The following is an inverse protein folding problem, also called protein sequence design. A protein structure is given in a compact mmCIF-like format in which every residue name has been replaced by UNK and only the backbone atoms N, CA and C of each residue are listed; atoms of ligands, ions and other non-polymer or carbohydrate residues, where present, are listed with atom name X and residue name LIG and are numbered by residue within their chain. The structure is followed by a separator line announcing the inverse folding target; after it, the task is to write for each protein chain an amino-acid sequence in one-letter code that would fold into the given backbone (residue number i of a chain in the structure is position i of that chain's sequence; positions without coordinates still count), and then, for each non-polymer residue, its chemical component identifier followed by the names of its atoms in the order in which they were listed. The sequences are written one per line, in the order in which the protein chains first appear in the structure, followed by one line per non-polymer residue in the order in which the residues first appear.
data_IF_639662514267
#
_entry.id   IF_639662514267
#
_cell.length_a   1.000
_cell.length_b   1.000
_cell.length_c   1.000
_cell.angle_alpha   90.00
_cell.angle_beta   90.00
_cell.angle_gamma   90.00
#
_symmetry.space_group_name_H-M   'P 1'
#
loop_
_entity.id
_entity.type
_entity.pdbx_description
1 polymer ?
#
# COMPACT_ATOMS: atom_id res chain seq x y z
N UNK A 1 -2.50 -2.04 18.13
CA UNK A 1 -1.91 -1.06 17.18
C UNK A 1 -3.91 -0.59 16.51
N UNK A 2 -3.30 0.56 15.28
CA UNK A 2 -4.33 1.58 14.86
C UNK A 2 -4.44 0.72 13.24
N UNK A 3 -5.18 0.30 12.80
CA UNK A 3 -5.44 -0.04 11.07
C UNK A 3 -6.67 0.98 10.65
N UNK A 4 -5.94 1.40 9.76
CA UNK A 4 -6.73 1.98 8.51
C UNK A 4 -7.51 1.23 7.88
N UNK A 5 -8.29 0.80 8.15
CA UNK A 5 -8.93 -0.16 7.11
C UNK A 5 -9.79 0.58 5.97
N UNK A 6 -9.61 1.44 5.72
CA UNK A 6 -9.84 2.22 4.15
C UNK A 6 -8.92 1.89 3.65
N UNK A 7 -7.73 2.26 3.94
CA UNK A 7 -6.28 2.28 2.54
C UNK A 7 -6.41 0.56 2.38
N UNK A 8 -6.42 -0.17 3.12
CA UNK A 8 -5.85 -1.84 2.84
C UNK A 8 -7.16 -2.22 3.02
N UNK A 9 -8.22 -2.63 3.59
CA UNK A 9 -8.90 -3.58 4.14
C UNK A 9 -10.15 -3.63 3.31
N UNK A 10 -10.58 -2.13 2.22
CA UNK A 10 -11.81 -2.46 1.78
C UNK A 10 -12.66 -1.86 2.63
N UNK A 11 -13.07 -0.86 3.67
CA UNK A 11 -14.28 -0.31 3.90
C UNK A 11 -14.17 1.00 3.23
N UNK A 12 -15.09 1.62 3.74
CA UNK A 12 -15.05 3.41 3.12
C UNK A 12 -14.20 4.58 4.25
N UNK A 13 -13.90 5.17 3.41
CA UNK A 13 -12.79 6.36 4.07
C UNK A 13 -13.24 6.74 5.25
N UNK A 14 -12.51 7.54 6.12
CA UNK A 14 -12.66 7.86 7.41
C UNK A 14 -12.99 6.69 8.51
N UNK A 15 -12.48 5.28 8.68
CA UNK A 15 -12.57 3.83 9.29
C UNK A 15 -11.32 3.37 9.48
N UNK A 16 -11.17 2.86 11.02
CA UNK A 16 -10.20 2.61 11.05
C UNK A 16 -10.62 1.46 12.34
N UNK A 17 -9.58 0.54 12.47
CA UNK A 17 -9.82 -0.47 13.94
C UNK A 17 -8.51 -0.32 15.25
N UNK A 18 -9.17 -0.37 16.08
CA UNK A 18 -7.79 -0.42 17.55
C UNK A 18 -8.08 -1.76 17.79
N UNK A 19 -6.63 -2.20 17.34
CA UNK A 19 -7.02 -3.79 18.12
C UNK A 19 -5.94 -3.51 19.30
N UNK A 20 -6.03 -4.02 20.66
CA UNK A 20 -4.98 -4.42 21.74
C UNK A 20 -5.14 -5.52 22.22
N UNK A 21 -4.28 -5.64 22.95
CA UNK A 21 -3.78 -6.80 23.36
C UNK A 21 -3.92 -7.32 24.33
N UNK A 22 -3.81 -8.61 25.10
CA UNK A 22 -4.63 -8.89 26.39
C UNK A 22 -4.80 -7.91 27.18
N UNK A 23 -3.62 -7.72 27.67
CA UNK A 23 -2.43 -6.86 28.71
C UNK A 23 -3.28 -5.38 29.22
N UNK A 24 -3.78 -5.02 28.07
CA UNK A 24 -3.88 -3.76 27.99
C UNK A 24 -5.84 -3.32 28.45
N UNK A 25 -5.70 -2.51 29.46
CA UNK A 25 -6.83 -2.14 30.42
C UNK A 25 -8.19 -1.20 29.34
N UNK A 26 -8.67 -2.10 28.56
CA UNK A 26 -10.12 -1.44 27.90
C UNK A 26 -10.79 -1.03 28.22
N UNK A 27 -11.55 -0.76 29.26
CA UNK A 27 -12.45 0.03 29.61
C UNK A 27 -11.30 1.32 29.80
N UNK A 28 -10.33 1.86 30.26
CA UNK A 28 -9.49 3.01 30.17
C UNK A 28 -9.59 3.03 28.44
N UNK A 29 -8.81 2.69 27.80
CA UNK A 29 -8.91 2.88 26.03
C UNK A 29 -10.21 3.52 26.01
N UNK A 30 -11.65 2.59 26.56
CA UNK A 30 -12.78 3.03 25.77
C UNK A 30 -13.38 4.39 26.55
N UNK A 31 -12.94 4.76 27.42
CA UNK A 31 -13.44 6.43 28.45
C UNK A 31 -11.97 7.55 26.82
N UNK A 32 -11.10 6.96 27.26
CA UNK A 32 -10.27 8.46 25.70
C UNK A 32 -10.41 8.07 24.53
N UNK A 33 -11.04 6.96 23.81
CA UNK A 33 -11.98 7.13 22.72
C UNK A 33 -13.19 7.57 22.89
N UNK A 34 -14.12 7.87 23.55
CA UNK A 34 -15.38 8.45 23.88
C UNK A 34 -15.00 9.59 24.07
N UNK A 35 -13.28 10.32 24.86
CA UNK A 35 -13.48 11.80 24.70
C UNK A 35 -12.97 12.26 23.11
N UNK A 36 -12.16 11.64 22.50
CA UNK A 36 -11.29 12.23 21.71
C UNK A 36 -11.74 12.26 20.54
N UNK A 37 -13.01 10.96 20.46
CA UNK A 37 -14.04 10.35 18.94
C UNK A 37 -15.23 11.69 18.54
N UNK A 38 -15.29 12.14 17.47
CA UNK A 38 -16.87 12.12 17.10
C UNK A 38 -18.15 11.45 17.96
N UNK A 39 -18.79 12.44 18.63
CA UNK A 39 -20.20 11.74 18.94
C UNK A 39 -20.99 11.66 17.86
N UNK A 40 -20.87 12.28 16.53
CA UNK A 40 -21.96 11.77 15.51
C UNK A 40 -21.07 10.26 13.92
N UNK A 41 -21.32 9.98 14.95
CA UNK A 41 -20.67 8.52 14.50
C UNK A 41 -21.89 8.02 13.13
N UNK A 42 -20.88 8.08 11.91
CA UNK A 42 -21.70 8.00 10.47
C UNK A 42 -22.03 6.02 10.73
N UNK A 43 -23.24 5.57 10.78
CA UNK A 43 -23.65 3.98 10.10
C UNK A 43 -23.26 3.83 8.99
N UNK A 44 -23.36 4.48 8.12
CA UNK A 44 -22.56 3.97 6.95
C UNK A 44 -21.22 3.45 6.56
N UNK A 45 -20.37 4.61 7.29
CA UNK A 45 -18.91 3.97 8.01
C UNK A 45 -18.83 2.98 8.43
N UNK A 46 -18.93 2.82 9.80
CA UNK A 46 -19.71 1.71 10.35
C UNK A 46 -19.63 0.31 9.77
N UNK A 47 -20.91 0.64 9.27
CA UNK A 47 -21.21 -0.92 8.41
C UNK A 47 -20.56 -1.05 7.39
N UNK A 48 -19.85 -0.46 6.76
CA UNK A 48 -18.95 -0.71 5.60
C UNK A 48 -17.49 -1.07 6.02
N UNK A 49 -17.01 -0.85 7.46
CA UNK A 49 -16.31 -1.33 8.28
C UNK A 49 -16.46 -2.93 8.68
N UNK A 50 -17.40 -3.32 9.07
CA UNK A 50 -18.05 -4.06 9.44
C UNK A 50 -17.91 -5.58 8.25
N UNK A 51 -18.65 -5.11 7.37
CA UNK A 51 -18.77 -5.68 6.07
C UNK A 51 -17.06 -6.03 5.68
N UNK A 52 -16.62 -5.22 5.51
CA UNK A 52 -14.94 -5.35 5.02
C UNK A 52 -14.35 -6.62 6.18
N UNK A 53 -14.20 -5.66 7.64
CA UNK A 53 -13.88 -6.93 8.50
C UNK A 53 -14.65 -8.60 7.93
N UNK A 54 -15.76 -8.86 7.92
CA UNK A 54 -16.44 -10.10 7.54
C UNK A 54 -15.64 -10.58 6.00
N UNK A 55 -15.54 -9.46 5.15
CA UNK A 55 -14.80 -9.98 4.41
C UNK A 55 -13.18 -10.63 4.16
N UNK A 56 -13.10 -10.35 4.91
CA UNK A 56 -11.33 -10.31 5.50
C UNK A 56 -11.41 -11.53 6.17
N UNK A 57 -12.40 -11.88 6.91
CA UNK A 57 -12.43 -13.02 7.98
C UNK A 57 -12.52 -14.34 6.97
N UNK A 58 -13.53 -14.24 5.99
CA UNK A 58 -13.56 -15.10 5.47
C UNK A 58 -13.10 -15.45 4.04
N UNK A 59 -12.12 -14.58 3.21
CA UNK A 59 -11.42 -14.40 2.21
C UNK A 59 -10.47 -13.87 2.24
N UNK A 60 -9.88 -13.38 3.20
CA UNK A 60 -8.60 -12.13 2.95
C UNK A 60 -7.15 -12.86 3.61
N UNK A 61 -6.80 -14.53 3.22
CA UNK A 61 -6.08 -15.11 3.05
C UNK A 61 -5.97 -14.90 1.25
N UNK A 62 -7.16 -15.58 0.81
CA UNK A 62 -6.80 -15.45 -0.83
C UNK A 62 -6.79 -14.33 -1.47
N UNK A 63 -7.15 -13.15 -0.76
CA UNK A 63 -7.23 -11.74 -1.51
C UNK A 63 -5.88 -11.55 -1.21
N UNK A 64 -5.38 -11.40 -0.10
CA UNK A 64 -3.79 -10.77 0.13
C UNK A 64 -2.57 -11.92 -0.72
N UNK A 65 -3.39 -13.28 -0.46
CA UNK A 65 -1.94 -14.36 -1.19
C UNK A 65 -1.65 -13.62 -2.77
N UNK A 66 -3.62 -13.00 -3.67
CA UNK A 66 -3.08 -12.67 -4.48
C UNK A 66 -2.41 -11.04 -5.15
N UNK A 67 -2.74 -10.57 -4.06
CA UNK A 67 -2.03 -9.36 -3.90
C UNK A 67 -0.61 -9.21 -4.08
N UNK A 68 0.38 -10.63 -3.02
CA UNK A 68 1.54 -10.51 -2.53
C UNK A 68 1.88 -11.02 -3.79
N UNK A 69 1.12 -12.47 -5.04
CA UNK A 69 2.03 -12.21 -5.60
C UNK A 69 2.09 -11.33 -6.99
N UNK A 70 1.21 -10.24 -6.96
CA UNK A 70 0.65 -9.32 -8.14
C UNK A 70 1.84 -8.18 -7.80
N UNK A 71 2.35 -8.11 -6.18
CA UNK A 71 3.34 -7.12 -5.50
C UNK A 71 5.15 -7.79 -6.16
N UNK A 72 4.79 -9.18 -6.19
CA UNK A 72 6.11 -9.73 -6.42
C UNK A 72 6.59 -9.21 -8.03
N UNK A 73 5.26 -9.82 -8.61
CA UNK A 73 5.47 -10.38 -9.75
C UNK A 73 5.98 -8.31 -10.75
N UNK A 74 5.49 -7.55 -9.96
CA UNK A 74 6.07 -6.36 -10.61
C UNK A 74 7.36 -5.99 -9.83
N UNK A 75 7.42 -6.14 -8.43
CA UNK A 75 9.06 -6.21 -8.33
C UNK A 75 10.08 -7.01 -9.10
N UNK A 76 9.60 -8.22 -9.84
CA UNK A 76 10.65 -9.05 -10.78
C UNK A 76 10.58 -7.95 -11.79
N UNK A 77 9.61 -7.97 -12.67
CA UNK A 77 9.54 -6.36 -13.73
C UNK A 77 10.12 -5.97 -13.72
N UNK A 78 9.82 -4.93 -12.64
CA UNK A 78 10.65 -3.61 -12.55
C UNK A 78 12.21 -4.05 -12.63
N UNK A 79 12.49 -5.11 -11.73
CA UNK A 79 13.95 -5.35 -11.52
C UNK A 79 14.61 -5.86 -12.78
N UNK A 80 13.84 -6.32 -13.83
CA UNK A 80 14.64 -7.06 -15.21
C UNK A 80 14.82 -5.96 -16.24
N UNK A 81 13.84 -4.69 -16.06
CA UNK A 81 14.30 -3.60 -16.86
C UNK A 81 15.17 -3.18 -17.23
N UNK A 82 15.97 -2.52 -15.48
CA UNK A 82 16.89 -2.09 -15.13
C UNK A 82 17.12 -0.76 -15.12
N UNK A 83 18.07 -0.05 -14.35
CA UNK A 83 17.73 1.35 -13.79
C UNK A 83 17.01 1.67 -13.04
N UNK A 84 16.24 0.90 -12.88
CA UNK A 84 15.01 0.95 -11.10
C UNK A 84 15.78 -0.18 -10.42
N UNK A 85 15.16 0.06 -9.17
CA UNK A 85 15.35 -0.76 -8.25
C UNK A 85 14.19 -1.29 -7.37
N UNK A 86 13.18 -1.97 -7.20
CA UNK A 86 12.34 -2.46 -6.61
C UNK A 86 12.61 -3.09 -5.00
N UNK A 87 11.97 -2.75 -4.36
CA UNK A 87 12.87 -2.92 -3.07
C UNK A 87 11.99 -4.16 -2.44
N UNK A 88 12.54 -4.97 -2.11
CA UNK A 88 11.74 -6.36 -1.56
C UNK A 88 12.29 -6.70 0.08
N UNK A 89 12.14 -8.33 -0.14
CA UNK A 89 12.41 -9.08 1.40
C UNK A 89 14.08 -9.02 1.69
N UNK A 90 14.79 -9.17 0.62
CA UNK A 90 16.23 -8.80 0.54
C UNK A 90 16.60 -7.74 1.57
N UNK A 91 15.74 -6.77 1.81
CA UNK A 91 16.20 -5.95 2.64
C UNK A 91 16.35 -6.07 4.14
N UNK A 92 15.58 -7.07 4.66
CA UNK A 92 15.97 -7.88 5.67
C UNK A 92 16.82 -8.25 6.49
N UNK A 93 17.15 -7.32 7.33
CA UNK A 93 18.82 -7.97 8.22
C UNK A 93 18.96 -8.33 8.85
N UNK A 94 17.38 -8.46 10.19
CA UNK A 94 17.44 -8.51 11.52
C UNK A 94 18.25 -7.66 12.17
N UNK A 95 18.57 -6.82 11.97
CA UNK A 95 19.03 -5.61 12.69
C UNK A 95 18.09 -4.25 12.51
N UNK A 96 18.03 -3.48 11.36
CA UNK A 96 17.48 -2.04 11.12
C UNK A 96 16.33 -2.35 10.68
N UNK A 97 16.21 -3.06 9.96
CA UNK A 97 15.31 -3.90 9.08
C UNK A 97 14.64 -5.20 9.54
N UNK A 98 13.52 -5.32 9.92
CA UNK A 98 12.89 -6.76 10.25
C UNK A 98 11.65 -7.00 10.19
N UNK A 99 11.11 -6.21 9.31
CA UNK A 99 10.19 -7.37 8.34
C UNK A 99 10.06 -6.37 6.84
N UNK A 100 9.19 -6.53 6.30
CA UNK A 100 8.42 -5.94 4.89
C UNK A 100 7.42 -6.35 4.47
N UNK A 101 6.51 -5.27 4.21
CA UNK A 101 5.36 -5.25 3.78
C UNK A 101 5.31 -5.65 2.03
N UNK A 102 5.40 -6.33 1.76
CA UNK A 102 5.13 -6.91 0.42
C UNK A 102 4.45 -5.90 -0.58
N UNK A 103 3.15 -5.41 0.08
CA UNK A 103 2.43 -4.87 -1.04
C UNK A 103 2.54 -3.68 -0.94
N UNK A 104 3.33 -3.00 -0.69
CA UNK A 104 4.17 -1.61 -0.89
C UNK A 104 5.22 -1.54 -1.85
N UNK A 105 4.97 -1.05 -2.64
CA UNK A 105 6.05 -1.22 -4.34
C UNK A 105 6.57 -0.29 -4.12
N UNK A 106 7.86 0.29 -3.27
CA UNK A 106 8.61 1.02 -3.43
C UNK A 106 9.53 0.82 -4.55
N UNK A 107 10.20 2.01 -5.65
CA UNK A 107 11.07 1.54 -6.49
C UNK A 107 11.82 2.99 -6.82
N UNK A 108 13.52 2.55 -6.21
CA UNK A 108 14.47 3.25 -6.74
C UNK A 108 14.70 4.23 -7.83
N UNK A 109 14.75 5.42 -8.14
CA UNK A 109 14.44 6.06 -9.56
C UNK A 109 16.19 6.74 -9.99
N UNK A 110 17.12 6.75 -8.72
CA UNK A 110 17.90 8.00 -9.44
C UNK A 110 19.12 7.33 -10.58
N UNK A 111 19.03 5.86 -10.71
CA UNK A 111 19.90 5.20 -11.20
C UNK A 111 19.51 5.51 -13.36
N UNK A 112 18.15 5.73 -13.13
CA UNK A 112 18.02 6.35 -14.75
C UNK A 112 18.38 8.19 -14.94
N UNK A 113 18.51 8.73 -14.05
CA UNK A 113 19.19 10.11 -14.13
C UNK A 113 17.50 10.86 -13.04
N UNK A 114 16.60 10.46 -12.96
CA UNK A 114 15.29 11.20 -12.54
C UNK A 114 15.39 11.33 -10.99
N UNK A 115 14.58 12.01 -10.79
CA UNK A 115 13.78 12.03 -9.32
C UNK A 115 13.00 11.48 -9.12
N UNK A 116 12.70 10.79 -7.63
CA UNK A 116 11.33 10.01 -7.61
C UNK A 116 9.60 10.76 -8.04
N UNK A 117 10.30 12.18 -7.93
CA UNK A 117 8.75 12.93 -7.62
C UNK A 117 8.67 13.11 -9.30
N UNK A 118 9.87 13.26 -10.29
CA UNK A 118 9.26 13.51 -11.38
C UNK A 118 8.90 12.28 -12.41
N UNK A 119 9.55 11.05 -11.16
CA UNK A 119 8.79 10.02 -12.68
C UNK A 119 7.04 9.58 -11.77
N UNK A 120 7.27 10.48 -10.76
CA UNK A 120 5.67 10.20 -10.40
C UNK A 120 4.84 11.22 -10.92
N UNK A 121 5.40 12.23 -11.59
CA UNK A 121 4.73 13.40 -12.55
C UNK A 121 4.77 12.79 -13.64
N UNK A 122 5.40 11.88 -14.57
CA UNK A 122 5.69 11.42 -15.60
C UNK A 122 3.61 10.58 -15.66
N UNK A 123 4.38 9.80 -14.59
CA UNK A 123 3.10 8.39 -14.37
C UNK A 123 1.82 8.76 -14.44
N UNK A 124 1.43 9.60 -13.09
CA UNK A 124 0.42 11.09 -13.98
C UNK A 124 0.00 11.46 -14.92
N UNK A 125 1.11 12.35 -15.76
CA UNK A 125 0.36 13.11 -16.89
C UNK A 125 0.45 12.79 -18.02
N UNK A 126 1.30 11.73 -18.15
CA UNK A 126 1.44 11.09 -19.66
C UNK A 126 0.99 9.66 -19.86
N UNK A 127 1.22 8.53 -18.47
CA UNK A 127 0.24 7.63 -18.45
C UNK A 127 -0.96 7.15 -17.76
N UNK A 128 -1.47 8.10 -17.18
CA UNK A 128 -2.88 8.23 -16.58
C UNK A 128 -2.47 7.51 -15.47
N UNK A 129 -1.44 7.36 -14.51
CA UNK A 129 -1.20 6.24 -13.29
C UNK A 129 -1.12 7.06 -12.35
N UNK A 130 -2.01 6.99 -11.47
CA UNK A 130 -2.07 7.49 -10.05
C UNK A 130 -0.66 6.77 -8.78
N UNK A 131 -0.22 6.68 -8.91
CA UNK A 131 0.61 6.17 -7.54
C UNK A 131 0.60 6.76 -5.80
N UNK A 132 0.99 6.43 -5.04
CA UNK A 132 1.22 7.03 -3.29
C UNK A 132 1.48 8.26 -3.62
N UNK A 133 2.80 7.95 -3.80
CA UNK A 133 3.81 9.35 -3.75
C UNK A 133 5.45 9.12 -4.73
N UNK A 134 5.49 10.34 -4.97
CA UNK A 134 6.98 10.20 -5.35
C UNK A 134 8.02 11.29 -4.17
N UNK A 135 9.29 10.99 -3.64
CA UNK A 135 10.35 11.35 -3.80
C UNK A 135 11.55 11.95 -4.11
N UNK A 136 12.53 12.37 -3.60
CA UNK A 136 13.57 12.46 -4.15
C UNK A 136 14.25 11.58 -5.02
N UNK A 137 13.95 10.10 -4.51
CA UNK A 137 15.36 9.16 -5.15
C UNK A 137 13.89 7.69 -4.91
N UNK A 138 12.87 8.06 -4.82
CA UNK A 138 12.13 6.69 -4.80
C UNK A 138 10.56 7.40 -5.62
N UNK A 139 9.57 6.21 -6.02
CA UNK A 139 8.29 6.41 -6.61
C UNK A 139 7.76 5.09 -5.09
N UNK A 140 6.09 5.28 -4.67
CA UNK A 140 5.98 4.37 -3.81
C UNK A 140 4.88 4.04 -4.36
N UNK A 141 4.18 3.07 -5.17
CA UNK A 141 2.70 2.19 -4.85
C UNK A 141 2.37 1.28 -4.38
N UNK A 142 0.93 1.51 -4.14
CA UNK A 142 0.11 0.57 -3.45
C UNK A 142 -0.51 -0.76 -4.13
N UNK A 143 -0.28 -1.91 -3.94
CA UNK A 143 -0.66 -2.76 -4.25
C UNK A 143 -1.64 -3.27 -3.12
N UNK A 144 -3.35 -3.38 -3.88
CA UNK A 144 -4.56 -3.75 -2.53
C UNK A 144 -5.29 -4.49 -2.94
N UNK A 145 -5.98 -5.14 -2.71
CA UNK A 145 -7.21 -6.06 -3.11
C UNK A 145 -7.86 -5.53 -3.94
N UNK A 146 -8.26 -4.28 -4.71
CA UNK A 146 -8.80 -3.94 -5.56
C UNK A 146 -8.19 -3.74 -7.36
N UNK A 147 -6.71 -4.31 -7.27
CA UNK A 147 -6.07 -3.82 -8.11
C UNK A 147 -6.27 -5.08 -8.65
N UNK A 148 -6.10 -5.40 -10.49
CA UNK A 148 -6.04 -6.13 -11.14
C UNK A 148 -4.73 -6.40 -11.82
N UNK A 149 -4.47 -7.59 -12.25
CA UNK A 149 -2.97 -7.74 -12.62
C UNK A 149 -2.61 -6.77 -13.78
N UNK A 150 -3.85 -6.20 -14.85
CA UNK A 150 -3.55 -5.34 -15.67
C UNK A 150 -3.05 -4.05 -15.50
N UNK A 151 -3.70 -3.61 -13.98
CA UNK A 151 -3.42 -2.14 -13.91
C UNK A 151 -1.62 -2.34 -13.38
N UNK A 152 -0.99 -3.32 -13.15
CA UNK A 152 0.47 -3.59 -12.59
C UNK A 152 0.97 -3.74 -13.90
N UNK A 153 0.45 -3.91 -14.74
CA UNK A 153 1.65 -4.52 -16.44
C UNK A 153 1.77 -3.08 -16.81
N UNK A 154 0.58 -2.00 -16.04
CA UNK A 154 0.35 -0.79 -17.21
C UNK A 154 1.57 -0.04 -16.82
N UNK A 155 1.95 0.08 -15.10
CA UNK A 155 2.68 1.10 -14.32
C UNK A 155 4.16 -0.13 -15.06
N UNK A 156 4.25 -1.61 -15.23
CA UNK A 156 5.89 -1.69 -15.46
C UNK A 156 5.46 -1.27 -16.49
N UNK A 157 4.91 -1.13 -17.60
CA UNK A 157 5.21 -0.81 -18.97
C UNK A 157 5.46 0.69 -19.36
N UNK A 158 4.86 1.33 -18.43
CA UNK A 158 5.04 3.04 -17.76
C UNK A 158 6.41 2.88 -17.53
N UNK A 159 6.58 2.25 -16.64
CA UNK A 159 8.45 2.67 -16.29
C UNK A 159 9.46 1.98 -17.29
N UNK A 160 8.90 1.02 -18.08
CA UNK A 160 10.06 0.67 -19.45
C UNK A 160 10.14 1.88 -20.42
N UNK A 161 9.39 2.59 -20.47
CA UNK A 161 8.67 3.16 -21.48
C UNK A 161 9.82 4.71 -21.53
N UNK A 162 9.36 5.16 -19.73
CA UNK A 162 10.19 5.95 -18.93
C UNK A 162 11.39 5.47 -19.29
N UNK A 163 12.42 4.34 -18.45
CA UNK A 163 13.80 4.52 -18.93
C UNK A 163 13.67 4.59 -20.40
N UNK A 164 13.39 4.25 -21.58
CA UNK A 164 14.19 4.53 -23.04
C UNK A 164 13.90 5.31 -23.03
N UNK A 165 13.42 6.49 -22.88
CA UNK A 165 13.08 7.69 -22.78
C UNK A 165 14.58 8.63 -22.13
N UNK A 166 14.57 8.50 -21.21
CA UNK A 166 15.74 8.97 -20.07
C UNK A 166 17.29 7.82 -19.86
#
# INVERSE_FOLDING_TARGET
ASVSMHKSGGSLTQSSLLLTGKNVNWEYVSQIINLTQTTSASYLLISSLDISRRNLALRGRESFDKVSRMAEYAREEINSIGGFYAYGKDMINGGSVYDFDVTKLSVYTRDIGLAGIEVYDLLRDEYDIQIELGDIANILAYISIGDRIQDIERLVGALADIKRLY
#
